data_IF_268976011240
#
_entry.id   IF_268976011240
#
_cell.length_a   1.000
_cell.length_b   1.000
_cell.length_c   1.000
_cell.angle_alpha   90.00
_cell.angle_beta   90.00
_cell.angle_gamma   90.00
#
_symmetry.space_group_name_H-M   'P 1'
#
loop_
_entity.id
_entity.type
_entity.pdbx_description
1 polymer ?
#
# COMPACT_ATOMS: atom_id res chain seq x y z
N UNK A 1 15.28 20.22 -14.97
CA UNK A 1 14.15 19.86 -14.14
C UNK A 1 13.32 18.78 -14.17
N UNK A 2 12.86 17.79 -13.64
CA UNK A 2 12.34 16.81 -13.96
C UNK A 2 10.64 17.27 -13.95
N UNK A 3 10.37 16.45 -15.15
CA UNK A 3 8.90 16.73 -15.46
C UNK A 3 8.35 16.11 -14.61
N UNK A 4 6.81 16.61 -14.20
CA UNK A 4 5.79 15.97 -14.15
C UNK A 4 5.30 14.92 -15.19
N UNK A 5 5.50 13.17 -15.18
CA UNK A 5 5.44 12.64 -16.22
C UNK A 5 3.56 12.54 -16.70
N UNK A 6 2.77 12.67 -15.83
CA UNK A 6 1.31 12.60 -15.93
C UNK A 6 0.78 13.49 -16.88
N UNK A 7 1.37 14.93 -17.07
CA UNK A 7 0.90 15.99 -17.96
C UNK A 7 1.78 16.26 -19.04
N UNK A 8 1.39 16.19 -20.09
CA UNK A 8 1.64 16.50 -21.31
C UNK A 8 2.18 17.39 -21.44
N UNK A 9 2.64 18.29 -22.87
CA UNK A 9 3.60 19.47 -22.95
C UNK A 9 2.46 20.45 -23.36
N UNK A 10 0.98 20.51 -23.38
CA UNK A 10 0.09 21.60 -22.94
C UNK A 10 -0.46 21.53 -21.64
N UNK A 11 0.34 20.68 -20.83
CA UNK A 11 -0.45 20.40 -19.39
C UNK A 11 -1.10 19.86 -18.82
N UNK A 12 -2.33 18.61 -19.90
CA UNK A 12 -3.37 18.03 -19.98
C UNK A 12 -3.11 16.68 -19.00
N UNK A 13 -3.65 16.17 -18.10
CA UNK A 13 -3.47 14.85 -17.47
C UNK A 13 -4.07 13.63 -18.82
N UNK A 14 -2.72 12.66 -18.85
CA UNK A 14 -2.41 11.88 -19.54
C UNK A 14 -1.85 10.25 -19.08
N UNK A 15 -2.32 9.75 -19.51
CA UNK A 15 -1.32 8.32 -18.98
C UNK A 15 -0.26 8.16 -19.79
N UNK A 16 0.89 7.85 -18.90
CA UNK A 16 2.26 7.93 -20.20
C UNK A 16 1.98 6.55 -21.10
N UNK A 17 2.53 6.25 -22.09
CA UNK A 17 2.69 5.18 -22.94
C UNK A 17 3.99 4.75 -22.35
N UNK A 18 3.80 3.30 -22.11
CA UNK A 18 4.90 2.20 -21.89
C UNK A 18 4.77 1.03 -22.50
N UNK A 19 4.27 1.17 -23.90
CA UNK A 19 4.03 0.10 -24.92
C UNK A 19 5.86 -0.63 -25.26
N UNK A 20 6.22 0.83 -25.46
CA UNK A 20 7.95 0.56 -26.02
C UNK A 20 8.41 -0.02 -24.77
N UNK A 21 8.36 -0.04 -24.12
CA UNK A 21 9.36 -0.55 -22.53
C UNK A 21 9.47 -1.63 -22.27
N UNK A 22 10.68 -2.36 -22.13
CA UNK A 22 10.65 -4.08 -21.99
C UNK A 22 9.84 -4.43 -20.96
N UNK A 23 9.60 -5.59 -20.76
CA UNK A 23 8.96 -6.63 -19.87
C UNK A 23 10.14 -6.38 -18.42
N UNK A 24 10.30 -5.95 -17.40
CA UNK A 24 11.17 -6.42 -16.65
C UNK A 24 10.86 -7.01 -15.13
N UNK A 25 11.49 -7.43 -14.27
CA UNK A 25 11.34 -8.01 -13.25
C UNK A 25 11.01 -6.68 -12.30
N UNK A 26 10.18 -6.46 -11.45
CA UNK A 26 9.74 -5.11 -10.75
C UNK A 26 9.30 -5.51 -9.38
N UNK A 27 9.66 -5.00 -8.29
CA UNK A 27 9.16 -5.48 -7.09
C UNK A 27 9.17 -3.48 -6.23
N UNK A 28 7.97 -3.81 -5.22
CA UNK A 28 7.66 -2.25 -4.28
C UNK A 28 7.75 -2.83 -3.10
N UNK A 29 8.26 -2.23 -2.15
CA UNK A 29 7.64 -2.63 -0.49
C UNK A 29 7.61 -0.87 -0.37
N UNK A 30 5.69 -0.76 0.31
CA UNK A 30 5.34 -0.12 1.18
C UNK A 30 5.48 -0.26 2.77
N UNK A 31 5.12 1.22 3.50
CA UNK A 31 4.72 0.88 4.92
C UNK A 31 4.01 1.92 5.14
N UNK A 32 3.02 1.40 6.15
CA UNK A 32 2.52 2.46 7.10
C UNK A 32 2.00 1.88 8.27
N UNK A 33 1.46 3.11 9.30
CA UNK A 33 0.99 2.04 10.54
C UNK A 33 -0.60 3.17 10.65
N UNK A 34 -1.30 2.59 11.51
CA UNK A 34 -2.47 2.98 12.47
C UNK A 34 -1.85 3.01 13.86
N UNK A 35 -2.34 4.24 14.20
CA UNK A 35 -1.85 4.51 16.38
C UNK A 35 -3.42 4.57 16.66
N UNK A 36 -3.64 4.04 17.54
CA UNK A 36 -4.85 3.92 18.46
C UNK A 36 -4.84 4.01 19.94
N UNK A 37 -5.41 3.71 20.52
CA UNK A 37 -5.76 3.73 22.02
C UNK A 37 -5.30 2.86 22.30
N UNK A 38 -4.75 2.64 23.34
CA UNK A 38 -4.28 0.89 24.45
C UNK A 38 -5.27 0.44 24.20
N UNK A 39 -6.57 0.36 24.86
CA UNK A 39 -7.69 -0.02 25.10
C UNK A 39 -7.89 -1.19 23.22
N UNK A 40 -7.96 -0.49 22.54
CA UNK A 40 -8.21 -1.08 20.87
C UNK A 40 -6.92 -1.64 20.70
N UNK A 41 -6.14 -1.49 21.10
CA UNK A 41 -5.10 -2.28 20.23
C UNK A 41 -5.14 -4.17 20.93
N UNK A 42 -5.98 -4.15 22.19
CA UNK A 42 -5.76 -5.03 22.86
C UNK A 42 -6.36 -5.92 22.51
N UNK A 43 -7.99 -5.19 21.87
CA UNK A 43 -9.08 -6.10 21.80
C UNK A 43 -8.70 -6.50 20.31
N UNK A 44 -7.65 -5.88 19.23
CA UNK A 44 -7.19 -6.53 18.17
C UNK A 44 -6.21 -8.15 18.40
N UNK A 45 -5.59 -7.86 19.27
CA UNK A 45 -4.50 -8.69 19.97
C UNK A 45 -5.24 -9.99 20.40
N UNK A 46 -6.16 -9.54 21.46
CA UNK A 46 -7.48 -10.48 22.05
C UNK A 46 -8.18 -11.31 20.83
N UNK A 47 -8.33 -11.10 19.82
CA UNK A 47 -9.21 -11.52 18.85
C UNK A 47 -10.51 -11.28 19.41
N UNK A 48 -11.15 -10.56 19.91
CA UNK A 48 -12.53 -10.25 21.24
C UNK A 48 -13.27 -9.27 19.71
N UNK A 49 -13.07 -9.26 18.59
CA UNK A 49 -13.78 -8.12 17.42
C UNK A 49 -14.87 -9.23 17.04
N UNK A 50 -16.36 -8.98 17.62
CA UNK A 50 -17.29 -9.34 16.54
C UNK A 50 -17.45 -9.52 15.31
N UNK A 51 -16.77 -8.77 14.18
CA UNK A 51 -16.68 -8.61 12.76
C UNK A 51 -15.35 -9.69 12.47
N UNK A 52 -14.71 -10.13 14.12
CA UNK A 52 -13.80 -11.54 13.47
C UNK A 52 -11.94 -10.98 13.15
N UNK A 53 -11.53 -11.62 12.93
CA UNK A 53 -10.00 -11.38 12.96
C UNK A 53 -9.38 -9.95 12.37
N UNK A 54 -9.06 -8.91 13.06
CA UNK A 54 -9.40 -7.41 12.22
C UNK A 54 -8.05 -7.85 11.19
N UNK A 55 -6.77 -8.08 11.75
CA UNK A 55 -5.68 -8.26 10.90
C UNK A 55 -5.62 -9.23 9.55
N UNK A 56 -6.04 -10.46 9.84
CA UNK A 56 -6.68 -11.09 8.87
C UNK A 56 -7.27 -10.45 7.50
N UNK A 57 -8.85 -9.90 8.20
CA UNK A 57 -9.69 -8.84 7.02
C UNK A 57 -8.41 -7.62 6.63
N UNK A 58 -8.07 -7.18 7.20
CA UNK A 58 -7.22 -6.03 6.66
C UNK A 58 -6.21 -6.48 6.14
N UNK A 59 -5.46 -7.71 5.71
CA UNK A 59 -4.58 -8.68 4.98
C UNK A 59 -5.47 -8.90 3.39
N UNK A 60 -6.19 -9.57 3.59
CA UNK A 60 -6.97 -9.58 1.96
C UNK A 60 -7.72 -8.11 1.55
N UNK A 61 -7.84 -7.43 2.30
CA UNK A 61 -8.24 -5.84 2.01
C UNK A 61 -7.18 -5.30 1.20
N UNK A 62 -6.06 -5.29 1.63
CA UNK A 62 -4.81 -4.60 1.19
C UNK A 62 -4.75 -5.36 -0.19
N UNK A 63 -4.45 -6.69 -0.23
CA UNK A 63 -4.18 -7.85 -1.25
C UNK A 63 -5.00 -7.39 -2.70
N UNK A 64 -6.81 -7.37 -2.24
CA UNK A 64 -7.63 -6.87 -3.15
C UNK A 64 -7.17 -5.81 -3.78
N UNK A 65 -6.66 -4.45 -2.83
CA UNK A 65 -6.44 -3.36 -2.91
C UNK A 65 -5.60 -2.96 -4.05
N UNK A 66 -4.32 -3.76 -4.21
CA UNK A 66 -3.30 -3.99 -4.73
C UNK A 66 -3.60 -4.21 -6.20
N UNK A 67 -4.66 -5.11 -6.03
CA UNK A 67 -4.90 -6.03 -7.60
C UNK A 67 -6.25 -4.88 -8.19
N UNK A 68 -6.44 -3.98 -7.74
CA UNK A 68 -7.35 -2.81 -8.35
C UNK A 68 -7.19 -1.30 -8.08
N UNK A 69 -5.88 -1.14 -8.46
CA UNK A 69 -4.75 0.17 -8.10
C UNK A 69 -5.25 0.98 -8.63
N UNK A 70 -5.44 0.65 -10.46
CA UNK A 70 -5.74 0.94 -11.14
C UNK A 70 -7.23 1.48 -11.66
N UNK A 71 -7.87 0.95 -10.77
CA UNK A 71 -9.25 1.27 -11.17
C UNK A 71 -9.75 2.75 -10.20
N UNK A 72 -8.53 2.80 -9.09
CA UNK A 72 -8.46 3.70 -8.12
C UNK A 72 -7.85 4.96 -8.16
N UNK A 73 -6.61 4.83 -8.78
CA UNK A 73 -5.95 5.96 -9.40
C UNK A 73 -6.05 5.99 -10.91
N UNK A 74 -6.54 7.23 -11.27
CA UNK A 74 -6.94 7.58 -12.42
C UNK A 74 -6.02 7.48 -14.40
N UNK A 75 -4.45 6.96 -13.29
CA UNK A 75 -3.63 7.43 -14.76
C UNK A 75 -2.70 6.34 -14.70
N UNK A 76 -2.97 5.07 -13.13
CA UNK A 76 -2.32 3.99 -13.47
C UNK A 76 -2.75 3.14 -14.19
N UNK A 77 -1.62 2.67 -14.77
CA UNK A 77 -1.72 1.81 -15.76
C UNK A 77 -2.05 0.06 -15.45
N UNK A 78 -3.44 -0.48 -15.61
CA UNK A 78 -3.40 -1.87 -15.17
C UNK A 78 -1.89 -3.31 -15.17
N UNK A 79 -2.31 -3.29 -13.96
CA UNK A 79 -0.81 -4.97 -14.13
C UNK A 79 -1.14 -5.90 -13.65
N UNK A 80 -0.57 -6.63 -14.34
CA UNK A 80 -1.17 -8.20 -13.42
C UNK A 80 0.28 -8.41 -12.37
N UNK A 81 -0.56 -8.48 -11.20
CA UNK A 81 0.66 -8.59 -10.50
C UNK A 81 0.67 -10.04 -10.09
N UNK A 82 2.11 -10.43 -10.15
CA UNK A 82 3.09 -12.00 -9.80
C UNK A 82 2.85 -12.21 -8.13
N UNK A 83 3.02 -11.38 -6.86
CA UNK A 83 2.66 -11.50 -5.93
C UNK A 83 2.70 -10.39 -4.95
N UNK A 84 1.83 -10.65 -4.13
CA UNK A 84 1.22 -9.23 -3.24
C UNK A 84 1.31 -10.47 -1.46
N UNK A 85 2.43 -9.68 -0.70
CA UNK A 85 2.65 -10.06 0.60
C UNK A 85 2.16 -9.04 1.25
N UNK A 86 1.07 -8.64 2.76
CA UNK A 86 1.63 -8.19 3.68
C UNK A 86 1.38 -8.59 4.76
N UNK A 87 2.14 -7.99 5.09
CA UNK A 87 2.76 -8.18 7.22
C UNK A 87 1.87 -7.16 7.63
N UNK A 88 1.21 -7.55 8.47
CA UNK A 88 0.87 -6.35 9.88
C UNK A 88 0.81 -6.93 11.48
N UNK A 89 1.92 -6.34 11.87
CA UNK A 89 2.76 -6.07 13.10
C UNK A 89 1.85 -5.00 14.49
N UNK A 90 1.39 -5.68 15.42
CA UNK A 90 1.18 -4.90 15.96
C UNK A 90 2.15 -4.57 16.77
N UNK A 91 2.51 -2.92 17.95
CA UNK A 91 3.34 -2.71 18.03
C UNK A 91 2.66 -2.03 19.56
N UNK A 92 2.70 -2.63 20.59
CA UNK A 92 2.33 -2.30 22.31
C UNK A 92 3.34 -0.82 22.56
N UNK A 93 4.17 -0.92 22.09
CA UNK A 93 5.03 0.31 22.69
C UNK A 93 4.90 1.58 21.85
N UNK A 94 4.41 1.98 20.71
CA UNK A 94 3.43 2.70 20.06
C UNK A 94 1.75 2.85 20.14
N UNK A 95 1.44 1.89 20.62
CA UNK A 95 -0.23 1.53 20.28
C UNK A 95 -0.39 1.77 19.01
N UNK A 96 -0.01 1.24 18.51
CA UNK A 96 -0.37 1.17 16.59
C UNK A 96 0.07 -0.56 16.31
N UNK A 97 -0.68 -0.52 14.87
CA UNK A 97 -0.63 -2.20 14.18
C UNK A 97 0.65 -1.18 12.88
N UNK A 98 1.41 -2.14 12.48
CA UNK A 98 2.58 -1.64 11.52
C UNK A 98 2.17 -2.24 10.48
N UNK A 99 1.98 -1.56 8.91
CA UNK A 99 1.65 -2.64 7.76
C UNK A 99 2.93 -2.20 6.87
N UNK A 100 3.17 -3.47 6.37
CA UNK A 100 4.28 -3.71 5.44
C UNK A 100 3.54 -4.45 3.83
N UNK A 101 3.90 -3.43 2.76
CA UNK A 101 3.19 -4.45 1.58
C UNK A 101 4.74 -4.49 0.57
N UNK A 102 4.81 -6.14 0.01
CA UNK A 102 5.02 -6.02 -1.07
C UNK A 102 4.51 -6.74 -2.30
N UNK A 103 4.78 -5.92 -4.01
CA UNK A 103 4.08 -6.16 -4.74
C UNK A 103 5.38 -6.61 -5.81
N UNK A 104 4.77 -7.12 -6.23
CA UNK A 104 5.92 -8.08 -8.00
C UNK A 104 5.37 -7.89 -9.15
N UNK A 105 5.54 -7.82 -10.28
CA UNK A 105 5.36 -8.11 -10.80
C UNK A 105 6.63 -8.51 -12.42
N UNK A 106 6.04 -8.91 -13.33
CA UNK A 106 6.91 -8.50 -14.52
C UNK A 106 6.02 -7.99 -16.06
N UNK A 107 6.79 -6.81 -15.98
CA UNK A 107 6.09 -5.64 -16.79
C UNK A 107 6.98 -4.69 -17.11
N UNK A 108 6.20 -3.37 -17.66
CA UNK A 108 6.71 -2.55 -18.66
C UNK A 108 6.76 -1.08 -17.53
N UNK A 109 6.55 -1.45 -16.40
CA UNK A 109 5.87 -0.17 -15.75
C UNK A 109 6.21 -0.56 -13.92
N UNK A 110 6.64 -0.02 -12.88
CA UNK A 110 6.09 -0.34 -11.66
C UNK A 110 5.45 -0.57 -10.68
N UNK A 111 5.19 -1.10 -9.34
CA UNK A 111 4.02 -1.41 -9.00
C UNK A 111 4.32 -0.50 -7.47
N UNK A 112 4.53 0.57 -7.71
CA UNK A 112 4.90 1.63 -6.13
C UNK A 112 3.32 1.83 -6.30
N UNK A 113 2.60 1.50 -6.69
CA UNK A 113 1.32 2.21 -6.32
C UNK A 113 0.75 1.47 -5.93
N UNK A 114 0.78 0.41 -6.29
CA UNK A 114 -0.41 -1.20 -5.51
C UNK A 114 0.67 -1.41 -4.01
N UNK A 115 1.37 -1.58 -4.22
CA UNK A 115 2.16 -1.37 -2.66
C UNK A 115 1.66 -0.21 -1.80
N UNK A 116 1.61 0.84 -2.25
CA UNK A 116 1.19 1.75 -1.54
C UNK A 116 -0.65 1.75 -1.20
N UNK A 117 -1.45 1.66 -1.93
CA UNK A 117 -2.52 1.57 -2.45
C UNK A 117 -2.78 -0.10 -1.31
N UNK A 118 -1.96 -0.94 -1.37
CA UNK A 118 -2.56 -2.32 -0.02
C UNK A 118 -2.36 -2.03 1.13
N UNK A 119 -0.91 -0.70 1.31
CA UNK A 119 -0.93 -0.68 2.83
C UNK A 119 -2.39 0.83 3.23
N UNK A 120 -2.47 1.20 2.50
CA UNK A 120 -3.70 2.20 2.59
C UNK A 120 -4.86 1.80 3.24
N UNK A 121 -5.18 0.59 2.07
CA UNK A 121 -6.56 0.18 2.75
C UNK A 121 -6.55 -0.91 3.78
N UNK A 122 -5.61 -1.24 3.51
CA UNK A 122 -5.19 -2.12 4.37
C UNK A 122 -5.37 -1.70 6.06
N UNK A 123 -4.43 -0.83 6.59
CA UNK A 123 -4.63 0.36 7.63
C UNK A 123 -6.27 0.93 7.31
N UNK A 124 -6.84 1.49 6.07
CA UNK A 124 -8.25 1.67 6.54
C UNK A 124 -9.60 0.70 6.90
N UNK A 125 -9.19 -0.55 6.37
CA UNK A 125 -9.80 -1.74 7.03
C UNK A 125 -9.80 -2.29 8.86
N UNK A 126 -8.69 -1.86 8.92
CA UNK A 126 -8.69 -1.55 10.35
C UNK A 126 -9.39 -0.60 11.06
N UNK A 127 -9.25 0.27 10.87
CA UNK A 127 -9.79 1.34 10.76
C UNK A 127 -11.25 1.34 11.22
N UNK A 128 -11.99 0.81 9.86
CA UNK A 128 -13.40 0.61 10.05
C UNK A 128 -13.52 -0.58 10.51
N UNK A 129 -13.08 -1.88 11.17
CA UNK A 129 -13.74 -3.01 11.82
C UNK A 129 -13.51 -1.95 13.54
N UNK A 130 -12.33 -1.08 13.36
CA UNK A 130 -12.68 -0.47 15.07
C UNK A 130 -12.96 0.58 15.48
N UNK A 131 -13.53 0.97 14.78
CA UNK A 131 -13.88 2.56 14.69
C UNK A 131 -14.89 2.54 15.94
N UNK A 132 -15.99 1.48 15.76
CA UNK A 132 -17.14 1.85 16.95
C UNK A 132 -16.65 2.09 18.88
N UNK A 133 -15.14 1.37 18.92
CA UNK A 133 -14.25 1.61 19.84
C UNK A 133 -13.66 2.72 19.90
N UNK A 134 -12.92 3.06 18.91
CA UNK A 134 -11.57 3.98 18.25
C UNK A 134 -12.32 5.15 17.41
N UNK A 135 -13.09 6.23 17.39
CA UNK A 135 -13.01 7.02 16.43
C UNK A 135 -11.52 8.07 16.04
N UNK A 136 -10.80 7.93 17.04
CA UNK A 136 -9.46 9.27 16.72
C UNK A 136 -8.32 8.37 15.96
N UNK A 137 -8.68 6.97 15.75
CA UNK A 137 -7.06 6.12 15.47
C UNK A 137 -6.81 7.27 13.96
N UNK A 138 -5.54 7.09 13.67
CA UNK A 138 -4.85 7.86 12.66
C UNK A 138 -3.60 7.03 11.85
N UNK A 139 -4.23 7.12 10.88
CA UNK A 139 -3.47 6.34 9.61
C UNK A 139 -2.14 7.47 9.48
N UNK A 140 -0.68 6.76 9.43
CA UNK A 140 0.18 7.57 9.86
C UNK A 140 1.46 7.08 8.72
N UNK A 141 2.24 7.68 8.09
CA UNK A 141 4.01 7.18 7.58
C UNK A 141 3.80 6.63 7.05
N UNK A 142 2.43 6.42 5.85
CA UNK A 142 2.69 6.23 4.57
C UNK A 142 3.71 6.27 3.61
N UNK A 143 4.20 5.05 2.89
CA UNK A 143 5.47 5.90 2.22
C UNK A 143 6.38 4.56 1.20
N UNK A 144 6.80 4.59 0.31
CA UNK A 144 7.58 3.74 -0.47
C UNK A 144 8.86 3.33 0.73
N UNK A 145 9.05 2.30 0.50
CA UNK A 145 10.18 2.24 1.17
C UNK A 145 11.27 1.97 0.15
N UNK A 146 11.23 0.77 -0.41
CA UNK A 146 11.97 0.55 -1.93
C UNK A 146 11.16 0.04 -3.17
N UNK A 147 12.55 0.36 -4.01
CA UNK A 147 11.54 -0.37 -5.20
C UNK A 147 12.55 -0.71 -6.09
N UNK A 148 12.70 -2.16 -6.88
CA UNK A 148 13.68 -2.64 -7.69
C UNK A 148 13.00 -3.07 -9.04
N UNK A 149 13.65 -3.07 -10.25
CA UNK A 149 13.36 -2.81 -12.14
C UNK A 149 13.45 -2.05 -12.62
N UNK A 150 13.74 -2.11 -14.03
CA UNK A 150 13.21 -0.82 -15.01
C UNK A 150 14.74 0.14 -15.15
N UNK A 151 14.03 0.89 -15.96
CA UNK A 151 15.43 1.79 -15.94
C UNK A 151 16.47 2.60 -14.95
N UNK A 152 15.71 3.50 -14.06
CA UNK A 152 15.92 3.52 -12.76
C UNK A 152 16.64 2.59 -11.86
N UNK A 153 17.13 1.19 -12.08
CA UNK A 153 17.57 0.33 -10.77
C UNK A 153 16.79 0.49 -9.46
N UNK A 154 17.54 0.20 -8.76
CA UNK A 154 17.11 0.05 -7.28
C UNK A 154 17.01 1.67 -6.51
N UNK A 155 15.94 2.06 -6.09
CA UNK A 155 15.75 2.97 -5.31
C UNK A 155 15.45 2.21 -3.68
N UNK A 156 16.19 3.29 -2.83
CA UNK A 156 15.79 2.97 -1.06
C UNK A 156 15.28 4.46 -0.73
N UNK A 157 14.59 4.02 0.23
CA UNK A 157 13.93 5.72 1.08
C UNK A 157 15.05 5.82 1.92
N UNK A 158 15.81 6.68 1.95
CA UNK A 158 16.97 6.91 3.14
C UNK A 158 16.04 8.08 4.21
N UNK A 159 16.97 7.21 5.80
CA UNK A 159 16.16 7.78 7.01
C UNK A 159 16.06 9.17 6.71
#
# INVERSE_FOLDING_TARGET
MSKLTHLNESGEAHMVDVGGKPATAREAVAEGRIRMQPATLRLILAGGHKKGDVLAVARVAGIMAAKKTAELIPLCHPIALTRVEIELVPDEKQNAVLCRALTATTGPTGVEMEALTAVQVALLTIYDMCKAVDRGMTMTDVGLVSKTGGKSGTWLRTP
#
